data_IF_800635065265
#
_entry.id   IF_800635065265
#
_cell.length_a   1.000
_cell.length_b   1.000
_cell.length_c   1.000
_cell.angle_alpha   90.00
_cell.angle_beta   90.00
_cell.angle_gamma   90.00
#
_symmetry.space_group_name_H-M   'P 1'
#
loop_
_entity.id
_entity.type
_entity.pdbx_description
1 polymer ?
#
# COMPACT_ATOMS: atom_id res chain seq x y z
N UNK A 1 2.19 29.39 13.30
CA UNK A 1 2.12 29.57 11.91
C UNK A 1 4.12 29.18 11.28
N UNK A 2 4.01 28.28 10.54
CA UNK A 2 5.23 27.99 10.05
C UNK A 2 5.17 28.88 8.52
N UNK A 3 6.30 29.72 8.11
CA UNK A 3 6.14 30.12 6.64
C UNK A 3 7.67 29.64 6.26
N UNK A 4 7.59 28.74 5.17
CA UNK A 4 8.07 27.86 4.45
C UNK A 4 8.25 28.00 2.89
N UNK A 5 9.64 28.08 2.16
CA UNK A 5 9.98 28.18 1.22
C UNK A 5 9.41 27.06 0.05
N UNK A 6 8.17 27.58 -1.49
CA UNK A 6 7.86 26.45 -1.82
C UNK A 6 8.76 25.46 -2.95
N UNK A 7 8.56 24.55 -2.34
CA UNK A 7 9.19 23.45 -3.84
C UNK A 7 8.48 22.85 -4.22
N UNK A 8 8.51 22.36 -5.94
CA UNK A 8 7.50 21.90 -6.90
C UNK A 8 7.87 20.29 -7.09
N UNK A 9 7.09 19.38 -6.89
CA UNK A 9 7.73 18.20 -7.74
C UNK A 9 7.09 17.69 -8.89
N UNK A 10 5.89 18.82 -9.41
CA UNK A 10 5.27 18.97 -10.85
C UNK A 10 6.03 19.44 -11.52
N UNK A 11 7.21 20.31 -12.17
CA UNK A 11 7.60 21.25 -12.79
C UNK A 11 8.07 20.26 -14.18
N UNK A 12 7.89 18.94 -14.38
CA UNK A 12 8.35 18.12 -14.99
C UNK A 12 8.73 17.04 -15.32
N UNK A 13 9.09 15.80 -16.23
CA UNK A 13 9.16 14.69 -16.54
C UNK A 13 10.03 14.20 -15.73
N UNK A 14 11.16 15.13 -14.85
CA UNK A 14 12.31 14.74 -13.74
C UNK A 14 12.30 15.44 -12.36
N UNK A 15 10.61 15.46 -12.02
CA UNK A 15 10.61 16.12 -10.93
C UNK A 15 9.56 15.17 -10.51
N UNK A 16 8.92 15.56 -8.66
CA UNK A 16 8.59 14.47 -8.17
C UNK A 16 8.33 14.62 -6.82
N UNK A 17 7.87 14.24 -6.20
CA UNK A 17 7.49 13.97 -4.99
C UNK A 17 7.20 12.59 -4.21
N UNK A 18 7.38 12.35 -2.67
CA UNK A 18 7.26 10.73 -1.80
C UNK A 18 7.37 11.12 -0.67
N UNK A 19 6.71 9.76 0.22
CA UNK A 19 6.96 9.61 1.33
C UNK A 19 8.30 8.43 1.63
N UNK A 20 9.42 8.19 2.07
CA UNK A 20 10.37 6.71 2.38
C UNK A 20 10.40 7.27 4.00
N UNK A 21 10.32 5.36 4.19
CA UNK A 21 10.34 5.28 5.67
C UNK A 21 11.95 4.53 5.28
N UNK A 22 13.24 5.15 6.47
CA UNK A 22 14.41 4.71 6.24
C UNK A 22 14.64 3.18 6.66
N UNK A 23 13.33 2.64 6.75
CA UNK A 23 13.57 1.02 7.37
C UNK A 23 12.24 0.37 6.57
N UNK A 24 12.22 -0.73 5.86
CA UNK A 24 11.30 -1.78 5.01
C UNK A 24 10.36 -2.15 6.37
N UNK A 25 9.36 -1.85 6.74
CA UNK A 25 8.42 -2.16 7.61
C UNK A 25 8.42 -4.18 8.24
N UNK A 26 8.53 -4.39 6.66
CA UNK A 26 8.53 -5.61 6.50
C UNK A 26 9.60 -6.95 7.14
N UNK A 27 10.86 -6.09 6.65
CA UNK A 27 12.03 -6.52 6.73
C UNK A 27 12.49 -6.59 7.92
N UNK A 28 13.19 -7.98 8.66
CA UNK A 28 14.11 -8.27 9.93
C UNK A 28 15.70 -7.24 9.72
N UNK A 29 15.92 -6.91 8.77
CA UNK A 29 17.03 -6.17 8.78
C UNK A 29 16.70 -4.78 9.41
N UNK A 30 18.11 -4.34 10.46
CA UNK A 30 18.08 -3.36 10.99
C UNK A 30 18.46 -1.98 11.08
N UNK A 31 19.52 -2.34 9.73
CA UNK A 31 20.40 -1.35 9.30
C UNK A 31 18.93 -0.41 7.85
N UNK A 32 19.61 0.61 7.56
CA UNK A 32 19.18 2.02 6.64
C UNK A 32 18.40 0.97 5.45
N UNK A 33 17.43 1.00 5.28
CA UNK A 33 16.47 0.07 4.04
C UNK A 33 15.58 1.19 3.02
N UNK A 34 15.80 1.66 2.36
CA UNK A 34 14.73 2.66 2.03
C UNK A 34 13.37 2.10 1.30
N UNK A 35 12.56 2.43 2.20
CA UNK A 35 11.04 1.56 1.19
C UNK A 35 9.49 3.02 1.14
N UNK A 36 9.14 2.93 0.29
CA UNK A 36 8.28 3.85 0.40
C UNK A 36 7.47 4.10 -0.80
N UNK A 37 6.73 5.63 -1.32
CA UNK A 37 6.02 5.90 -2.41
C UNK A 37 6.33 7.02 -2.52
N UNK A 38 6.45 7.06 -3.89
CA UNK A 38 7.08 8.50 -4.91
C UNK A 38 6.50 8.14 -6.05
N UNK A 39 5.85 9.91 -6.80
CA UNK A 39 5.45 9.95 -7.83
C UNK A 39 6.10 11.03 -8.73
N UNK A 40 5.92 11.06 -10.39
CA UNK A 40 6.88 11.66 -10.93
C UNK A 40 5.58 13.12 -11.06
N UNK A 41 6.13 14.17 -11.93
CA UNK A 41 5.25 15.26 -11.90
C UNK A 41 3.95 15.38 -10.97
N UNK A 42 4.30 15.06 -9.51
CA UNK A 42 2.79 15.48 -8.98
C UNK A 42 3.81 16.06 -7.46
N UNK A 43 2.46 16.38 -7.10
CA UNK A 43 2.64 16.86 -5.47
C UNK A 43 2.78 16.38 -4.75
N UNK A 44 2.57 16.45 -3.51
CA UNK A 44 2.84 15.76 -2.16
C UNK A 44 1.88 15.48 -1.76
N UNK A 45 0.04 15.92 -2.27
CA UNK A 45 -0.92 15.91 -1.59
C UNK A 45 -1.60 14.78 -2.93
N UNK A 46 -1.02 14.73 -4.32
CA UNK A 46 -1.68 13.40 -4.64
C UNK A 46 -1.17 12.48 -4.45
N UNK A 47 -0.27 12.11 -4.13
CA UNK A 47 0.43 11.21 -3.01
C UNK A 47 -0.43 10.82 -1.58
N UNK A 48 -0.47 11.66 -1.00
CA UNK A 48 -1.11 11.57 0.24
C UNK A 48 -2.49 11.45 0.01
N UNK A 49 -3.31 12.07 -0.89
CA UNK A 49 -4.70 11.58 -1.45
C UNK A 49 -4.75 10.62 -2.08
N UNK A 50 -3.79 9.83 -2.45
CA UNK A 50 -3.91 8.61 -3.45
C UNK A 50 -4.73 8.37 -4.85
N UNK A 51 -4.75 9.65 -5.00
CA UNK A 51 -5.68 9.74 -6.73
C UNK A 51 -4.73 9.40 -7.70
N UNK A 52 -3.26 8.82 -7.48
CA UNK A 52 -2.11 8.43 -8.07
C UNK A 52 -1.69 6.87 -8.00
N UNK A 53 -1.01 6.14 -9.30
CA UNK A 53 -0.56 5.03 -9.04
C UNK A 53 1.27 5.59 -9.15
N UNK A 54 1.31 5.56 -7.42
CA UNK A 54 2.75 5.44 -6.63
C UNK A 54 3.51 4.51 -7.07
N UNK A 55 4.72 4.91 -7.08
CA UNK A 55 6.15 3.85 -8.01
C UNK A 55 7.00 3.43 -6.61
N UNK A 56 7.49 2.48 -6.46
CA UNK A 56 8.63 2.41 -4.66
C UNK A 56 9.51 2.59 -4.88
N UNK A 57 9.56 3.17 -3.65
CA UNK A 57 11.25 3.68 -3.54
C UNK A 57 12.53 3.17 -3.77
N UNK A 58 12.96 1.67 -3.70
CA UNK A 58 13.93 0.88 -3.84
C UNK A 58 13.53 -0.24 -4.85
N UNK A 59 14.32 -0.54 -5.03
CA UNK A 59 14.31 -1.40 -6.53
C UNK A 59 14.21 -3.40 -5.98
N UNK A 60 15.19 -3.13 -4.53
CA UNK A 60 14.84 -4.30 -3.81
C UNK A 60 12.96 -4.53 -3.53
N UNK A 61 12.74 -3.31 -2.86
CA UNK A 61 10.93 -2.84 -2.96
C UNK A 61 10.21 -3.68 -4.29
N UNK A 62 10.88 -3.03 -5.07
CA UNK A 62 9.74 -3.19 -6.75
C UNK A 62 9.87 -4.73 -6.90
N UNK A 63 11.06 -5.48 -6.93
CA UNK A 63 11.31 -6.96 -6.86
C UNK A 63 10.52 -7.93 -6.07
N UNK A 64 10.42 -7.58 -4.61
CA UNK A 64 9.67 -8.08 -3.66
C UNK A 64 8.02 -8.55 -3.58
N UNK A 65 7.49 -7.01 -4.20
CA UNK A 65 6.41 -7.01 -4.06
C UNK A 65 6.06 -7.59 -5.45
N UNK A 66 6.77 -7.42 -6.81
CA UNK A 66 6.22 -8.61 -7.87
C UNK A 66 4.89 -7.98 -8.55
N UNK A 67 4.84 -6.42 -8.31
CA UNK A 67 3.55 -5.47 -9.03
C UNK A 67 3.98 -5.25 -10.56
N UNK A 68 3.44 -4.99 -11.53
CA UNK A 68 3.49 -4.40 -13.00
C UNK A 68 4.53 -3.06 -12.99
N UNK A 69 5.44 -2.61 -11.86
CA UNK A 69 5.75 -1.30 -11.72
C UNK A 69 7.22 -1.66 -12.87
N UNK A 70 7.44 -0.53 -13.15
CA UNK A 70 8.13 -0.31 -14.61
C UNK A 70 9.46 0.04 -14.17
N UNK A 71 9.07 0.92 -13.11
CA UNK A 71 10.95 1.26 -12.22
C UNK A 71 10.56 1.68 -10.79
N UNK A 72 11.14 1.76 -10.29
CA UNK A 72 11.43 2.13 -8.69
C UNK A 72 12.26 3.67 -8.71
N UNK A 73 12.35 4.32 -7.88
CA UNK A 73 13.43 5.59 -7.68
C UNK A 73 14.83 5.42 -7.72
N UNK A 74 15.35 4.20 -7.32
CA UNK A 74 16.38 3.81 -7.12
C UNK A 74 17.39 4.12 -8.47
N UNK A 75 16.56 3.37 -9.62
CA UNK A 75 16.44 3.39 -10.95
C UNK A 75 16.52 4.51 -11.44
N UNK A 76 15.26 4.91 -11.26
CA UNK A 76 14.94 6.03 -12.68
C UNK A 76 15.45 7.60 -11.65
N UNK A 77 15.80 7.84 -10.48
CA UNK A 77 16.33 9.08 -10.22
C UNK A 77 17.65 8.67 -9.34
N UNK A 78 18.89 7.67 -9.70
CA UNK A 78 19.78 7.56 -8.56
C UNK A 78 20.30 8.34 -8.31
N UNK A 79 20.36 9.64 -8.04
CA UNK A 79 21.62 10.60 -7.51
C UNK A 79 20.34 11.35 -6.62
N UNK A 80 19.00 10.98 -6.91
CA UNK A 80 18.00 11.79 -6.07
C UNK A 80 17.93 10.68 -5.12
N UNK A 81 17.89 9.18 -5.01
CA UNK A 81 17.86 8.05 -4.13
C UNK A 81 19.40 8.03 -3.69
N UNK A 82 20.31 8.07 -4.03
CA UNK A 82 21.79 7.80 -3.04
C UNK A 82 21.31 9.34 -2.27
N UNK A 83 21.43 10.42 -2.22
CA UNK A 83 21.00 11.62 -1.59
C UNK A 83 20.10 11.39 -0.36
N UNK A 84 18.60 10.40 -0.80
CA UNK A 84 17.75 10.66 0.33
C UNK A 84 18.47 9.12 1.26
N UNK A 85 19.61 8.38 0.73
CA UNK A 85 19.78 7.12 1.54
C UNK A 85 21.15 7.56 2.23
N UNK A 86 21.97 8.57 1.91
CA UNK A 86 22.79 9.59 2.57
C UNK A 86 22.25 10.42 4.09
N UNK A 87 21.39 10.98 4.03
CA UNK A 87 20.51 11.85 4.58
C UNK A 87 20.10 10.72 5.27
N UNK A 88 19.18 9.58 5.22
CA UNK A 88 18.86 8.37 6.07
C UNK A 88 19.87 7.99 7.10
N UNK A 89 20.85 8.04 6.43
CA UNK A 89 21.98 6.88 7.55
C UNK A 89 22.63 7.60 8.13
N UNK A 90 22.83 9.50 7.48
CA UNK A 90 23.54 10.12 8.74
C UNK A 90 22.16 10.38 9.44
N UNK A 91 21.16 10.60 9.43
CA UNK A 91 20.08 10.81 10.42
C UNK A 91 20.31 9.27 11.77
N UNK A 92 20.22 8.19 10.96
CA UNK A 92 20.52 7.21 12.18
C UNK A 92 21.74 6.74 12.83
N UNK A 93 22.99 6.55 11.89
CA UNK A 93 23.85 6.24 12.51
C UNK A 93 24.65 7.42 12.72
N UNK A 94 24.79 8.30 12.63
CA UNK A 94 25.64 9.84 13.02
C UNK A 94 25.11 10.48 13.82
N UNK A 95 23.40 10.93 13.41
CA UNK A 95 22.77 11.89 14.83
C UNK A 95 22.01 10.74 15.69
N UNK A 96 22.10 9.36 15.37
CA UNK A 96 21.34 8.71 16.74
C UNK A 96 19.64 9.00 16.85
N UNK A 97 19.34 9.04 15.76
CA UNK A 97 17.92 9.35 15.37
C UNK A 97 17.49 7.72 15.26
N UNK A 98 15.83 7.01 15.89
CA UNK A 98 15.31 6.09 15.72
C UNK A 98 14.96 6.23 14.06
N UNK A 99 14.82 4.77 13.55
CA UNK A 99 14.15 4.97 12.05
C UNK A 99 12.70 6.18 11.88
N UNK A 100 13.39 6.42 10.91
CA UNK A 100 12.32 8.00 10.18
C UNK A 100 11.35 7.75 9.46
N UNK A 101 10.10 8.61 8.76
CA UNK A 101 9.37 8.34 7.66
C UNK A 101 9.76 9.99 7.52
N UNK A 102 10.22 10.14 6.24
CA UNK A 102 10.59 11.32 5.80
C UNK A 102 9.50 11.78 4.60
N UNK A 103 8.94 12.84 4.29
CA UNK A 103 8.28 13.08 3.20
C UNK A 103 9.12 14.63 2.45
N UNK A 104 9.34 14.26 0.85
CA UNK A 104 10.04 14.95 0.50
C UNK A 104 9.96 14.98 -1.02
N UNK A 105 10.47 16.27 -1.84
CA UNK A 105 10.43 16.86 -3.14
C UNK A 105 11.35 16.86 -3.53
N UNK A 106 11.47 16.48 -5.36
CA UNK A 106 12.50 16.79 -6.15
C UNK A 106 12.27 17.73 -6.96
N UNK A 107 12.89 18.30 -7.46
CA UNK A 107 12.61 19.18 -8.38
C UNK A 107 13.31 19.04 -9.74
N UNK A 108 14.43 18.21 -9.71
CA UNK A 108 14.77 17.78 -10.84
C UNK A 108 15.92 16.43 -10.56
N UNK A 109 16.11 15.85 -11.93
CA UNK A 109 17.42 14.27 -11.35
C UNK A 109 18.57 14.70 -10.47
N UNK A 110 18.96 15.83 -10.23
CA UNK A 110 20.21 16.20 -9.26
C UNK A 110 19.64 15.99 -7.69
N UNK A 111 21.09 15.24 -7.27
CA UNK A 111 20.96 15.78 -6.04
C UNK A 111 20.52 16.54 -5.58
N UNK A 112 20.97 17.66 -5.42
CA UNK A 112 20.90 18.98 -4.92
C UNK A 112 19.22 19.63 -5.39
N UNK A 113 18.60 19.29 -5.95
CA UNK A 113 17.48 19.91 -5.99
C UNK A 113 16.31 18.87 -4.90
N UNK A 114 17.13 17.82 -4.37
CA UNK A 114 15.88 17.06 -3.35
C UNK A 114 15.98 17.95 -2.05
N UNK A 115 14.77 18.44 -1.22
CA UNK A 115 14.51 18.91 -0.29
C UNK A 115 13.60 18.18 0.44
N UNK A 116 13.37 18.03 1.50
CA UNK A 116 13.12 17.02 2.86
C UNK A 116 12.42 18.09 3.51
N UNK A 117 10.90 17.80 3.44
CA UNK A 117 9.54 18.63 3.79
C UNK A 117 9.39 18.65 5.34
N UNK A 118 9.24 17.16 5.69
CA UNK A 118 9.19 16.82 6.98
C UNK A 118 9.72 15.06 7.20
N UNK A 119 10.36 15.08 8.69
CA UNK A 119 10.23 13.93 8.76
C UNK A 119 9.82 13.71 10.66
N UNK A 120 9.36 12.49 10.95
CA UNK A 120 9.03 12.28 12.21
C UNK A 120 9.50 10.49 12.28
N UNK A 121 9.21 9.88 13.43
CA UNK A 121 10.06 8.57 14.18
C UNK A 121 9.26 7.78 13.33
N UNK A 122 9.38 6.58 12.98
CA UNK A 122 8.63 5.75 12.51
C UNK A 122 7.89 4.75 13.30
N UNK A 123 6.95 4.75 13.01
CA UNK A 123 5.77 3.89 14.45
C UNK A 123 5.61 2.50 13.64
N UNK A 124 6.39 1.09 13.85
CA UNK A 124 6.58 0.15 13.67
C UNK A 124 5.15 -0.04 14.03
N UNK A 125 4.02 -1.26 13.97
CA UNK A 125 3.06 -1.87 13.99
C UNK A 125 3.33 -3.04 14.60
N UNK A 126 4.07 -4.04 15.47
CA UNK A 126 4.16 -5.50 15.33
C UNK A 126 2.76 -5.90 16.09
N UNK A 127 2.21 -6.88 14.52
CA UNK A 127 1.30 -7.68 14.86
C UNK A 127 2.12 -9.26 15.51
N UNK A 128 1.58 -9.90 16.69
CA UNK A 128 2.20 -11.10 17.42
C UNK A 128 1.79 -12.51 16.32
N UNK A 129 0.59 -12.14 15.74
CA UNK A 129 0.43 -13.20 14.91
C UNK A 129 -0.94 -12.63 14.09
N UNK A 130 -0.33 -13.76 12.68
CA UNK A 130 -0.94 -13.17 11.28
C UNK A 130 -1.72 -13.93 11.19
N UNK A 131 -3.05 -13.91 10.51
CA UNK A 131 -3.97 -14.84 9.26
C UNK A 131 -3.27 -14.89 7.74
N UNK A 132 -3.08 -15.53 7.33
CA UNK A 132 -2.57 -16.52 6.27
C UNK A 132 -3.38 -17.03 5.38
N UNK A 133 -3.84 -17.10 4.00
CA UNK A 133 -4.52 -17.84 3.28
C UNK A 133 -3.90 -19.55 3.38
N UNK A 134 -4.63 -20.81 3.57
CA UNK A 134 -3.92 -21.84 3.65
C UNK A 134 -3.37 -22.06 1.88
N UNK A 135 -2.36 -22.94 2.11
CA UNK A 135 -1.77 -23.44 0.75
C UNK A 135 -3.12 -24.05 -0.44
N UNK A 136 -3.37 -23.66 -1.21
CA UNK A 136 -3.86 -24.70 -2.73
C UNK A 136 -3.36 -24.38 -3.67
N UNK A 137 -4.21 -25.17 -4.51
CA UNK A 137 -3.83 -25.08 -6.15
C UNK A 137 -5.16 -23.86 -6.78
N UNK A 138 -6.40 -24.13 -5.81
CA UNK A 138 -7.27 -23.37 -6.14
C UNK A 138 -6.75 -22.06 -5.66
N UNK A 139 -6.48 -21.40 -4.49
CA UNK A 139 -5.83 -20.62 -4.29
C UNK A 139 -5.02 -19.89 -5.54
N UNK A 140 -3.66 -20.48 -6.01
CA UNK A 140 -2.97 -20.08 -6.82
C UNK A 140 -4.18 -19.68 -8.36
N UNK A 141 -4.77 -21.22 -8.40
CA UNK A 141 -5.61 -20.27 -9.90
C UNK A 141 -6.16 -19.10 -10.37
N UNK A 142 -7.25 -19.09 -8.97
CA UNK A 142 -7.73 -17.71 -8.01
C UNK A 142 -7.28 -16.59 -8.54
N UNK A 143 -5.98 -16.07 -8.13
CA UNK A 143 -5.15 -14.88 -8.03
C UNK A 143 -5.86 -14.27 -9.62
N UNK A 144 -5.79 -13.26 -8.77
CA UNK A 144 -6.62 -12.08 -10.41
C UNK A 144 -5.41 -10.91 -10.58
N UNK A 145 -5.15 -10.47 -9.35
CA UNK A 145 -4.18 -9.28 -9.56
C UNK A 145 -3.12 -8.66 -8.28
N UNK A 146 -2.09 -8.21 -7.91
CA UNK A 146 -1.44 -7.69 -6.89
C UNK A 146 -1.36 -6.03 -6.47
N UNK A 147 -1.65 -5.66 -5.80
CA UNK A 147 -1.50 -4.37 -5.52
C UNK A 147 -0.33 -4.36 -4.36
N UNK A 148 -0.09 -3.13 -3.58
CA UNK A 148 0.45 -2.91 -2.33
C UNK A 148 -0.66 -3.38 -1.16
N UNK A 149 -0.06 -4.49 -0.59
CA UNK A 149 -0.39 -4.63 0.69
C UNK A 149 0.47 -3.49 2.32
N UNK A 150 -0.74 -3.12 2.84
CA UNK A 150 -0.36 -2.06 3.47
C UNK A 150 -0.73 -2.43 5.16
N UNK A 151 -1.81 -3.65 5.40
CA UNK A 151 -2.23 -3.46 6.93
C UNK A 151 -3.38 -4.81 7.06
N UNK A 152 -2.91 -5.73 7.62
CA UNK A 152 -3.67 -7.11 8.08
C UNK A 152 -3.25 -8.29 7.71
N UNK A 153 -3.97 -9.37 7.53
CA UNK A 153 -3.05 -10.87 7.14
C UNK A 153 -4.85 -10.81 5.94
N UNK A 154 -4.80 -12.01 5.47
CA UNK A 154 -5.24 -12.77 4.81
C UNK A 154 -7.50 -12.51 5.35
N UNK A 155 -8.04 -12.37 4.71
CA UNK A 155 -9.15 -12.06 4.68
C UNK A 155 -9.94 -12.51 3.48
N UNK A 156 -11.12 -13.30 3.84
CA UNK A 156 -12.31 -13.36 2.57
C UNK A 156 -13.37 -12.61 2.65
N UNK A 157 -14.16 -11.62 2.10
CA UNK A 157 -15.36 -11.14 2.28
C UNK A 157 -16.28 -11.11 1.06
N UNK A 158 -17.36 -10.33 1.04
CA UNK A 158 -18.43 -10.06 0.05
C UNK A 158 -17.89 -8.50 -0.19
N UNK A 159 -17.92 -8.40 -1.62
CA UNK A 159 -17.90 -6.95 -1.90
C UNK A 159 -18.78 -5.94 -1.67
N UNK A 160 -18.36 -4.41 -1.43
CA UNK A 160 -19.16 -3.40 -1.09
C UNK A 160 -18.79 -2.38 -2.16
N UNK A 161 -19.67 -1.47 -2.09
CA UNK A 161 -19.13 -0.39 -3.05
C UNK A 161 -19.52 0.79 -2.23
N UNK A 162 -20.73 1.21 -1.65
CA UNK A 162 -21.65 1.94 -0.54
C UNK A 162 -22.21 1.62 0.30
N UNK A 163 -22.33 2.74 1.57
CA UNK A 163 -22.48 1.96 2.79
C UNK A 163 -24.29 1.52 2.56
N UNK A 164 -25.10 1.29 1.80
CA UNK A 164 -26.32 0.79 1.57
C UNK A 164 -25.50 -0.97 1.29
N UNK A 165 -24.56 -0.92 1.04
CA UNK A 165 -24.19 -2.01 0.15
C UNK A 165 -24.12 -2.89 1.52
N UNK A 166 -23.28 -1.99 2.30
CA UNK A 166 -22.68 -2.92 3.40
C UNK A 166 -23.76 -2.93 4.34
N UNK A 167 -24.84 -2.48 4.80
CA UNK A 167 -25.93 -2.53 5.71
C UNK A 167 -26.72 -3.97 5.55
N UNK A 168 -26.81 -3.78 3.70
CA UNK A 168 -27.81 -4.95 3.40
C UNK A 168 -26.85 -6.17 3.62
N UNK A 169 -25.87 -6.10 3.13
CA UNK A 169 -24.81 -7.72 3.55
C UNK A 169 -24.92 -7.91 4.44
N UNK A 170 -24.85 -7.14 5.71
CA UNK A 170 -24.50 -6.76 7.42
C UNK A 170 -25.86 -7.41 7.67
N UNK A 171 -27.13 -7.01 7.52
CA UNK A 171 -28.36 -7.40 7.51
C UNK A 171 -29.09 -8.98 7.25
N UNK A 172 -27.96 -9.10 6.19
CA UNK A 172 -28.52 -11.02 6.15
C UNK A 172 -27.57 -11.47 6.39
N UNK A 173 -26.21 -11.22 6.75
CA UNK A 173 -25.22 -12.16 7.55
C UNK A 173 -24.65 -10.95 8.53
N UNK A 174 -24.55 -10.69 10.18
CA UNK A 174 -23.83 -9.69 10.24
C UNK A 174 -22.11 -10.58 10.86
N UNK A 175 -21.74 -11.72 10.30
CA UNK A 175 -20.86 -12.30 10.31
C UNK A 175 -20.13 -12.25 9.45
N UNK A 176 -20.56 -11.50 7.98
CA UNK A 176 -20.25 -12.04 6.61
C UNK A 176 -19.38 -10.40 6.77
N UNK A 177 -17.83 -10.90 6.76
CA UNK A 177 -16.80 -9.73 6.19
C UNK A 177 -17.21 -9.22 5.12
N UNK A 178 -16.53 -8.04 5.00
CA UNK A 178 -16.78 -6.99 4.19
C UNK A 178 -15.85 -6.23 3.32
N UNK A 179 -16.04 -6.12 2.39
CA UNK A 179 -14.14 -5.68 1.34
C UNK A 179 -14.61 -4.66 0.68
N UNK A 180 -14.75 -3.11 1.35
CA UNK A 180 -14.44 -2.28 0.70
C UNK A 180 -13.95 -1.94 -0.53
N UNK A 181 -14.55 -1.68 -1.68
CA UNK A 181 -13.77 -1.56 -3.27
C UNK A 181 -13.92 -0.28 -3.62
N UNK A 182 -13.32 0.68 -3.91
CA UNK A 182 -12.88 2.07 -4.49
C UNK A 182 -11.96 2.11 -5.37
N UNK A 183 -12.27 3.06 -6.18
CA UNK A 183 -11.16 3.61 -7.26
C UNK A 183 -9.81 4.15 -6.36
N UNK A 184 -9.94 4.86 -5.67
CA UNK A 184 -9.01 5.75 -5.01
C UNK A 184 -9.16 5.93 -3.32
N UNK A 185 -8.07 6.37 -2.28
CA UNK A 185 -7.94 6.62 -1.15
C UNK A 185 -8.29 7.78 -0.67
N UNK A 186 -9.59 8.05 -0.97
CA UNK A 186 -10.17 9.74 -0.31
C UNK A 186 -10.53 9.56 1.11
N UNK A 187 -10.56 10.67 2.12
CA UNK A 187 -11.14 10.76 2.73
C UNK A 187 -12.80 10.40 3.82
N UNK A 188 -13.31 10.65 2.43
CA UNK A 188 -15.04 11.03 2.64
C UNK A 188 -15.47 9.35 2.75
N UNK A 189 -14.51 8.52 2.24
CA UNK A 189 -14.91 7.12 2.46
C UNK A 189 -14.47 6.51 4.27
N UNK A 190 -14.17 7.72 4.97
CA UNK A 190 -13.70 6.88 6.42
C UNK A 190 -14.98 6.11 7.04
N UNK A 191 -15.93 6.76 6.74
CA UNK A 191 -17.36 6.42 7.05
C UNK A 191 -17.81 4.59 6.98
N UNK A 192 -17.52 4.49 5.61
CA UNK A 192 -17.33 2.91 4.89
C UNK A 192 -16.51 2.12 5.46
N UNK A 193 -15.57 3.13 5.64
CA UNK A 193 -14.10 1.59 5.89
C UNK A 193 -14.10 1.31 7.55
N UNK A 194 -14.71 2.06 8.26
CA UNK A 194 -15.17 1.73 9.49
C UNK A 194 -16.43 0.62 9.95
N UNK A 195 -16.79 0.54 8.88
CA UNK A 195 -18.14 -0.97 8.76
C UNK A 195 -17.65 -1.70 8.31
N UNK A 196 -16.39 -1.33 7.18
CA UNK A 196 -15.98 -2.69 6.55
C UNK A 196 -14.95 -3.13 7.30
N UNK A 197 -14.50 -4.44 6.44
CA UNK A 197 -13.50 -5.69 7.35
C UNK A 197 -11.88 -5.57 6.38
N UNK A 198 -12.04 -5.17 5.34
CA UNK A 198 -10.84 -4.63 4.25
C UNK A 198 -11.24 -3.67 3.55
N UNK A 199 -10.34 -3.43 2.88
CA UNK A 199 -10.01 -2.34 1.66
C UNK A 199 -9.28 -2.48 0.64
N UNK A 200 -9.62 -2.22 -0.47
CA UNK A 200 -9.71 -2.49 -1.91
C UNK A 200 -9.28 -1.61 -2.85
N UNK A 201 -7.92 -0.71 -3.19
CA UNK A 201 -8.07 -0.38 -4.33
C UNK A 201 -7.68 0.01 -5.46
N UNK A 202 -7.90 0.64 -6.39
CA UNK A 202 -7.33 0.84 -7.86
C UNK A 202 -6.22 1.74 -7.75
N UNK A 203 -6.29 3.11 -7.07
CA UNK A 203 -4.91 3.86 -7.02
C UNK A 203 -4.76 4.00 -5.53
N UNK A 204 -3.92 4.98 -5.36
CA UNK A 204 -3.11 5.11 -3.59
C UNK A 204 -2.13 4.37 -3.44
N UNK A 205 -1.17 5.07 -2.47
CA UNK A 205 -0.02 4.31 -1.73
C UNK A 205 -0.50 3.68 -0.99
N UNK A 206 0.77 3.32 -0.35
CA UNK A 206 0.64 2.65 1.46
C UNK A 206 0.87 4.09 1.96
N UNK A 207 1.00 5.22 1.89
CA UNK A 207 1.37 6.46 2.49
C UNK A 207 0.12 7.02 2.08
N UNK A 208 -0.82 6.85 1.54
CA UNK A 208 -2.31 7.71 1.42
C UNK A 208 -3.32 7.43 2.72
N UNK A 209 -3.90 8.63 2.27
CA UNK A 209 -5.00 8.79 3.94
C UNK A 209 -5.91 7.21 3.87
N UNK A 210 -6.09 7.07 3.20
CA UNK A 210 -7.25 5.52 3.88
C UNK A 210 -6.62 4.31 3.83
N UNK A 211 -5.11 4.39 3.31
CA UNK A 211 -4.12 3.00 3.60
C UNK A 211 -3.84 3.27 5.28
N UNK A 212 -3.24 4.72 5.36
CA UNK A 212 -2.94 4.75 6.76
C UNK A 212 -4.33 4.49 7.53
N UNK A 213 -5.61 5.02 7.49
CA UNK A 213 -6.34 5.44 8.18
C UNK A 213 -6.59 3.55 8.15
N UNK A 214 -6.49 2.52 7.38
CA UNK A 214 -7.23 1.28 7.84
C UNK A 214 -6.39 0.34 7.95
N UNK A 215 -4.70 1.01 8.45
CA UNK A 215 -4.12 0.26 9.03
C UNK A 215 -4.36 0.58 10.22
N UNK A 216 -4.51 1.88 10.96
CA UNK A 216 -4.90 2.41 11.87
C UNK A 216 -6.04 1.96 12.83
N UNK A 217 -7.17 1.06 11.92
CA UNK A 217 -8.25 0.72 12.27
C UNK A 217 -8.08 -0.93 12.21
N UNK A 218 -7.04 -1.27 11.84
CA UNK A 218 -6.60 -2.91 11.97
C UNK A 218 -7.41 -3.32 10.69
N UNK A 219 -7.74 -3.06 9.51
CA UNK A 219 -8.36 -3.18 8.66
C UNK A 219 -7.62 -3.87 7.68
N UNK A 220 -7.76 -5.05 7.26
CA UNK A 220 -7.25 -5.66 5.87
C UNK A 220 -7.05 -4.57 4.68
N UNK A 221 -5.86 -4.41 4.33
CA UNK A 221 -5.65 -3.10 3.07
C UNK A 221 -4.50 -3.80 2.27
N UNK A 222 -5.31 -3.86 0.96
CA UNK A 222 -4.42 -3.69 -0.32
C UNK A 222 -4.96 -2.35 -1.47
N UNK A 223 -3.79 -1.71 -1.67
CA UNK A 223 -4.38 -0.55 -2.66
C UNK A 223 -3.35 -0.81 -3.90
N UNK A 224 -3.12 0.23 -4.80
CA UNK A 224 -2.53 0.53 -6.10
C UNK A 224 -2.47 -0.89 -7.03
N UNK A 225 -4.04 -1.51 -6.90
CA UNK A 225 -4.32 -2.70 -7.92
C UNK A 225 -5.05 -2.22 -9.61
N UNK A 226 -3.68 -2.16 -10.55
CA UNK A 226 -3.68 -1.24 -11.77
C UNK A 226 -4.56 -1.78 -12.46
N UNK A 227 -4.76 -3.36 -12.03
CA UNK A 227 -5.70 -4.17 -13.28
C UNK A 227 -7.55 -3.63 -12.48
N UNK A 228 -7.53 -3.17 -11.52
CA UNK A 228 -8.59 -2.82 -11.03
C UNK A 228 -9.61 -1.82 -11.73
N UNK A 229 -10.53 -2.28 -12.39
CA UNK A 229 -11.38 -0.96 -12.76
C UNK A 229 -12.73 -1.22 -11.31
N UNK A 230 -13.42 0.64 -10.92
CA UNK A 230 -14.19 0.47 -10.29
C UNK A 230 -15.45 1.33 -10.92
N UNK A 231 -16.83 0.98 -10.78
CA UNK A 231 -17.74 2.22 -11.21
C UNK A 231 -18.92 2.29 -10.22
N UNK A 232 -18.41 2.89 -9.31
CA UNK A 232 -19.33 2.46 -7.85
C UNK A 232 -20.84 3.39 -8.02
N UNK A 233 -21.34 3.84 -8.76
CA UNK A 233 -22.61 3.96 -9.12
C UNK A 233 -23.58 3.07 -9.91
N UNK A 234 -22.66 2.09 -9.91
CA UNK A 234 -23.45 1.24 -11.06
C UNK A 234 -22.87 0.07 -9.88
N UNK A 235 -22.37 0.03 -8.94
CA UNK A 235 -21.69 -1.09 -7.59
C UNK A 235 -21.18 -2.35 -8.67
N UNK A 236 -20.36 -1.87 -9.12
CA UNK A 236 -19.22 -2.46 -10.74
C UNK A 236 -17.79 -2.48 -9.80
N UNK A 237 -17.47 -3.77 -10.20
CA UNK A 237 -16.14 -3.92 -10.30
C UNK A 237 -14.93 -4.74 -11.70
N UNK A 238 -14.35 -4.38 -11.99
CA UNK A 238 -13.64 -5.50 -12.87
C UNK A 238 -12.16 -5.18 -12.66
N UNK A 239 -11.55 -7.12 -12.22
CA UNK A 239 -10.15 -7.58 -12.32
C UNK A 239 -9.73 -8.28 -13.16
N UNK A 240 -8.79 -7.60 -14.38
CA UNK A 240 -8.86 -8.47 -15.83
C UNK A 240 -10.37 -8.03 -16.94
N UNK A 241 -10.56 -9.60 -16.85
CA UNK A 241 -11.82 -9.98 -17.61
C UNK A 241 -13.00 -10.29 -16.27
N UNK A 242 -12.44 -10.03 -15.30
CA UNK A 242 -13.23 -10.95 -14.51
C UNK A 242 -13.82 -9.61 -14.00
N UNK A 243 -15.70 -9.60 -13.81
CA UNK A 243 -16.44 -8.87 -13.15
C UNK A 243 -16.88 -9.12 -12.25
N UNK A 244 -17.16 -7.97 -10.98
CA UNK A 244 -17.82 -8.19 -9.92
C UNK A 244 -18.89 -7.39 -9.51
N UNK A 245 -19.75 -7.92 -8.47
CA UNK A 245 -20.86 -6.67 -7.99
C UNK A 245 -21.15 -7.02 -6.29
N UNK A 246 -22.08 -6.32 -6.02
CA UNK A 246 -22.29 -6.17 -4.37
C UNK A 246 -22.58 -7.73 -4.27
N UNK A 247 -21.80 -8.40 -3.03
CA UNK A 247 -22.36 -9.48 -2.37
C UNK A 247 -21.01 -10.68 -2.91
N UNK A 248 -20.48 -10.14 -4.55
CA UNK A 248 -19.35 -11.11 -4.67
C UNK A 248 -18.44 -11.52 -3.88
N UNK A 249 -17.91 -12.87 -3.73
CA UNK A 249 -16.48 -13.09 -2.89
C UNK A 249 -15.49 -12.80 -3.16
N UNK A 250 -14.59 -11.65 -2.39
CA UNK A 250 -13.26 -11.67 -3.11
C UNK A 250 -12.60 -12.23 -1.76
N UNK A 251 -10.95 -12.38 -1.83
CA UNK A 251 -10.24 -12.46 -1.26
C UNK A 251 -8.76 -11.96 -0.72
N UNK A 252 -8.57 -10.91 -0.18
CA UNK A 252 -7.33 -10.12 -0.50
C UNK A 252 -6.45 -10.83 1.16
N UNK A 253 -4.80 -10.25 0.59
CA UNK A 253 -3.78 -10.37 1.62
C UNK A 253 -3.32 -9.21 1.66
N UNK A 254 -3.42 -8.60 2.47
CA UNK A 254 -2.70 -7.49 3.16
C UNK A 254 -1.58 -6.83 3.79
N UNK A 255 -1.05 -8.06 3.78
CA UNK A 255 0.47 -8.46 3.62
C UNK A 255 1.63 -8.29 2.46
N UNK A 256 1.29 -9.64 1.48
CA UNK A 256 1.45 -9.57 0.34
C UNK A 256 1.08 -8.91 -1.30
N UNK A 257 -0.30 -8.09 -0.72
CA UNK A 257 -0.28 -7.18 -1.42
C UNK A 257 -1.89 -8.75 -2.21
N UNK A 258 -1.80 -9.71 -2.60
CA UNK A 258 -2.56 -10.67 -3.18
C UNK A 258 -4.06 -10.17 -3.48
N UNK A 259 -4.63 -10.33 -4.35
CA UNK A 259 -6.18 -10.24 -4.40
C UNK A 259 -6.48 -11.69 -5.44
N UNK A 260 -7.45 -12.43 -4.92
CA UNK A 260 -8.41 -13.37 -5.16
C UNK A 260 -9.91 -13.64 -5.50
N UNK A 261 -10.05 -14.76 -6.76
CA UNK A 261 -11.48 -14.69 -6.38
C UNK A 261 -12.08 -15.56 -5.57
N UNK A 262 -13.51 -15.38 -5.13
CA UNK A 262 -14.12 -16.13 -4.12
C UNK A 262 -13.60 -16.28 -2.71
N UNK A 263 -13.47 -17.22 -1.84
CA UNK A 263 -13.56 -17.50 -0.68
C UNK A 263 -12.51 -18.32 -0.64
N UNK A 264 -11.46 -18.04 0.31
CA UNK A 264 -10.32 -19.27 0.36
C UNK A 264 -10.06 -19.65 2.20
N UNK A 265 -9.69 -20.52 2.73
CA UNK A 265 -9.25 -21.10 3.67
C UNK A 265 -8.31 -20.05 4.21
N UNK A 266 -8.72 -19.70 5.68
CA UNK A 266 -7.34 -18.92 6.40
C UNK A 266 -6.67 -19.92 7.31
N UNK A 267 -5.52 -19.52 7.86
CA UNK A 267 -4.54 -19.87 9.46
C UNK A 267 -4.27 -19.01 9.96
N UNK A 268 -4.06 -19.08 11.22
CA UNK A 268 -3.55 -18.57 11.94
C UNK A 268 -1.91 -18.57 12.57
N UNK A 269 -1.17 -17.73 12.23
CA UNK A 269 0.35 -18.11 12.28
C UNK A 269 0.73 -17.22 13.44
N UNK A 270 1.87 -17.28 13.99
CA UNK A 270 2.42 -16.88 15.33
C UNK A 270 3.85 -15.83 14.49
N UNK A 271 4.18 -15.15 14.78
CA UNK A 271 5.75 -14.77 13.96
C UNK A 271 6.44 -15.20 14.82
N UNK A 272 7.11 -16.26 13.91
CA UNK A 272 8.30 -17.00 14.10
C UNK A 272 8.16 -18.66 13.46
N UNK A 273 9.08 -18.22 12.22
CA UNK A 273 9.62 -19.62 11.40
C UNK A 273 8.17 -19.82 10.23
N UNK A 274 8.13 -18.73 9.40
CA UNK A 274 8.02 -19.26 7.98
C UNK A 274 9.21 -19.08 7.11
N UNK A 275 9.92 -20.04 7.51
CA UNK A 275 11.13 -20.46 6.07
C UNK A 275 10.66 -20.65 4.64
N UNK A 276 10.87 -19.95 4.18
CA UNK A 276 10.48 -20.36 2.83
C UNK A 276 11.10 -21.30 2.09
N UNK A 277 10.58 -22.54 2.47
CA UNK A 277 10.92 -23.90 1.91
C UNK A 277 9.84 -24.80 1.22
N UNK A 278 9.67 -24.15 -0.45
CA UNK A 278 8.44 -24.13 -0.95
C UNK A 278 9.97 -24.57 -2.30
N UNK A 279 10.91 -25.09 -2.29
CA UNK A 279 11.42 -25.21 -3.38
C UNK A 279 11.09 -26.72 -3.72
N UNK A 280 10.81 -26.59 -5.29
CA UNK A 280 10.48 -27.48 -6.55
C UNK A 280 11.36 -28.39 -6.54
N UNK A 281 11.10 -29.37 -6.25
CA UNK A 281 11.98 -31.01 -6.61
C UNK A 281 11.99 -31.04 -8.08
#
# INVERSE_FOLDING_TARGET
VIVQRMVFGNLGPNSGSGVVFTRDPWSSHTGVELYGDFTRRSQGEDVVAGLVHPLPISEKQRLTRQRKDPVSMETAFPEVYARLREIAERLILEEGFEHQELEFTFESERAGDLFLLQTRPLRLLRQEKTVVFAHSEELVRSLLTRGTGVSGGAISGAIAFTMGDIRRLKEEDPKLPVILVRPDTVPEDIPLLLQADGLLTSRGGATSHAAITAKRLGKVCVVNCHDLTVVEGEHEAAIGERRFSTGDMVSIDGVLGNVYAGRHEVLTTSAGRASLRGGIT
#
